data_IF_872196049907
#
_entry.id   IF_872196049907
#
_cell.length_a   1.000
_cell.length_b   1.000
_cell.length_c   1.000
_cell.angle_alpha   90.00
_cell.angle_beta   90.00
_cell.angle_gamma   90.00
#
_symmetry.space_group_name_H-M   'P 1'
#
loop_
_entity.id
_entity.type
_entity.pdbx_description
1 polymer ?
#
# COMPACT_ATOMS: atom_id res chain seq x y z
N UNK A 1 71.55 -10.94 9.66
CA UNK A 1 70.26 -11.06 10.21
C UNK A 1 69.31 -9.64 9.91
N UNK A 2 68.69 -9.69 8.89
CA UNK A 2 68.06 -8.31 8.98
C UNK A 2 66.81 -9.18 9.29
N UNK A 3 66.16 -7.90 10.51
CA UNK A 3 64.65 -8.28 11.24
C UNK A 3 63.93 -7.46 10.27
N UNK A 4 62.89 -7.57 9.94
CA UNK A 4 61.42 -6.63 9.15
C UNK A 4 61.03 -6.49 10.24
N UNK A 5 60.86 -5.26 10.75
CA UNK A 5 60.43 -4.53 11.50
C UNK A 5 58.18 -4.81 10.94
N UNK A 6 57.45 -5.25 11.00
CA UNK A 6 56.30 -5.75 10.72
C UNK A 6 55.43 -4.63 11.82
N UNK A 7 55.37 -3.38 11.53
CA UNK A 7 54.41 -2.62 12.31
C UNK A 7 52.89 -2.40 11.54
N UNK A 8 52.01 -3.56 11.34
CA UNK A 8 51.09 -3.10 10.46
C UNK A 8 50.13 -2.09 11.37
N UNK A 9 49.64 -1.17 10.55
CA UNK A 9 49.20 -0.10 10.96
C UNK A 9 47.97 -0.46 11.14
N UNK A 10 47.35 -0.54 12.73
CA UNK A 10 45.83 -0.36 13.07
C UNK A 10 45.54 0.21 12.83
N UNK A 11 45.98 1.39 12.80
CA UNK A 11 44.19 2.90 12.68
C UNK A 11 43.89 2.83 11.58
N UNK A 12 44.29 1.90 10.34
CA UNK A 12 43.47 1.98 8.88
C UNK A 12 42.34 1.37 9.00
N UNK A 13 42.26 0.37 9.98
CA UNK A 13 41.04 -0.74 10.30
C UNK A 13 39.73 0.18 11.25
N UNK A 14 39.86 0.83 12.12
CA UNK A 14 39.01 1.23 13.11
C UNK A 14 38.02 2.44 12.29
N UNK A 15 38.57 2.75 11.23
CA UNK A 15 37.63 3.53 10.33
C UNK A 15 36.13 2.72 8.96
N UNK A 16 37.13 1.95 9.39
CA UNK A 16 35.53 0.72 8.21
C UNK A 16 34.56 0.07 9.21
N UNK A 17 34.51 0.39 10.37
CA UNK A 17 33.57 -0.77 11.22
C UNK A 17 32.66 0.51 12.22
N UNK A 18 32.54 1.72 11.41
CA UNK A 18 31.60 2.83 11.98
C UNK A 18 30.51 3.38 10.80
N UNK A 19 31.00 2.30 9.97
CA UNK A 19 29.98 2.99 7.97
C UNK A 19 28.95 1.81 8.36
N UNK A 20 28.60 0.96 9.40
CA UNK A 20 27.43 -0.31 9.03
C UNK A 20 26.51 -0.20 10.26
N UNK A 21 26.09 0.63 10.88
CA UNK A 21 25.07 0.71 11.46
C UNK A 21 23.82 2.10 10.84
N UNK A 22 23.40 2.18 9.20
CA UNK A 22 22.34 3.25 9.08
C UNK A 22 21.43 1.72 9.57
N UNK A 23 20.77 2.02 10.69
CA UNK A 23 19.24 1.38 11.09
C UNK A 23 18.18 1.74 10.13
N UNK A 24 18.31 1.53 9.42
CA UNK A 24 17.16 1.80 8.79
C UNK A 24 15.51 1.61 9.23
N UNK A 25 15.31 2.11 10.42
CA UNK A 25 14.11 1.96 11.14
C UNK A 25 12.92 2.30 10.03
N UNK A 26 12.69 0.92 8.92
CA UNK A 26 11.77 0.60 8.00
C UNK A 26 10.45 1.04 8.97
N UNK A 27 9.31 2.09 8.57
CA UNK A 27 8.57 1.98 9.65
C UNK A 27 7.65 0.39 9.06
N UNK A 28 7.35 0.21 10.33
CA UNK A 28 6.20 -1.34 9.53
C UNK A 28 5.55 -1.16 9.28
N UNK A 29 5.58 -2.46 8.11
CA UNK A 29 4.81 -2.21 6.52
C UNK A 29 3.39 -2.71 6.77
N UNK A 30 2.46 -1.89 6.16
CA UNK A 30 0.89 -2.55 6.72
C UNK A 30 0.27 -2.78 5.29
N UNK A 31 1.15 -3.96 4.90
CA UNK A 31 1.10 -3.97 3.38
C UNK A 31 -0.51 -5.17 2.75
N UNK A 32 -1.36 -5.37 3.96
CA UNK A 32 -2.52 -5.86 3.33
C UNK A 32 -3.29 -5.59 4.28
N UNK A 33 -4.52 -6.35 4.38
CA UNK A 33 -6.34 -6.16 5.17
C UNK A 33 -5.52 -6.67 6.52
N UNK A 34 -5.75 -5.79 7.48
CA UNK A 34 -5.58 -6.24 8.98
C UNK A 34 -3.93 -5.88 9.47
N UNK A 35 -2.70 -5.95 8.06
CA UNK A 35 -1.24 -5.46 8.30
C UNK A 35 -0.88 -7.24 8.62
N UNK A 36 0.47 -6.87 8.97
CA UNK A 36 1.30 -7.94 8.92
C UNK A 36 0.62 -8.90 9.83
N UNK A 37 0.64 -10.40 9.19
CA UNK A 37 -0.38 -12.19 10.06
C UNK A 37 -1.61 -11.71 10.03
N UNK A 38 -2.26 -10.73 9.35
CA UNK A 38 -3.84 -10.42 9.26
C UNK A 38 -4.22 -10.25 10.77
N UNK A 39 -3.57 -10.25 11.58
CA UNK A 39 -4.27 -10.29 12.75
C UNK A 39 -4.71 -8.45 13.66
N UNK A 40 -4.68 -7.82 12.80
CA UNK A 40 -5.18 -6.35 12.83
C UNK A 40 -4.41 -5.78 14.10
N UNK A 41 -3.43 -5.77 14.44
CA UNK A 41 -2.57 -5.98 15.79
C UNK A 41 -1.19 -4.96 15.48
N UNK A 42 -1.19 -3.55 15.48
CA UNK A 42 0.08 -3.10 15.72
C UNK A 42 0.74 -3.11 16.76
N UNK A 43 2.04 -3.62 16.54
CA UNK A 43 3.31 -3.40 17.93
C UNK A 43 3.63 -1.54 18.40
N UNK A 44 3.23 -0.71 17.24
CA UNK A 44 3.19 0.80 17.65
C UNK A 44 2.62 1.17 19.26
N UNK A 45 3.62 1.81 20.12
CA UNK A 45 2.78 1.36 21.45
C UNK A 45 2.12 3.21 21.09
N UNK A 46 2.44 3.93 20.52
CA UNK A 46 2.22 5.31 20.41
C UNK A 46 1.13 5.78 19.56
N UNK A 47 0.24 4.70 19.55
CA UNK A 47 -1.04 5.05 19.29
C UNK A 47 -2.29 5.74 20.11
N UNK A 48 -2.71 6.53 19.93
CA UNK A 48 -3.57 7.58 21.17
C UNK A 48 -4.69 6.75 20.76
N UNK A 49 -5.32 6.38 22.78
CA UNK A 49 -6.75 6.46 22.96
C UNK A 49 -8.05 7.04 22.39
N UNK A 50 -7.28 8.45 22.27
CA UNK A 50 -7.88 9.42 21.55
C UNK A 50 -7.16 9.80 20.85
N UNK A 51 -7.97 10.50 19.46
CA UNK A 51 -7.68 11.20 18.52
C UNK A 51 -8.73 12.48 18.12
N UNK A 52 -7.45 13.69 18.41
CA UNK A 52 -8.29 14.97 18.38
C UNK A 52 -7.73 15.79 16.99
N UNK A 53 -8.64 16.63 16.82
CA UNK A 53 -8.31 17.25 15.56
C UNK A 53 -6.70 17.83 15.29
N UNK A 54 -5.88 17.92 16.37
CA UNK A 54 -4.24 18.23 16.24
C UNK A 54 -3.83 17.18 16.26
N UNK A 55 -4.23 16.16 16.07
CA UNK A 55 -3.38 14.96 15.74
C UNK A 55 -3.53 14.34 14.36
N UNK A 56 -4.34 14.77 13.69
CA UNK A 56 -4.87 14.46 12.12
C UNK A 56 -3.94 15.62 11.87
N UNK A 57 -2.80 14.94 10.52
CA UNK A 57 -1.94 15.29 10.01
C UNK A 57 -2.45 16.03 8.63
N UNK A 58 -2.99 15.62 8.08
CA UNK A 58 -3.43 15.87 6.99
C UNK A 58 -5.03 15.38 6.65
N UNK A 59 -5.96 15.83 5.81
CA UNK A 59 -7.45 15.23 5.23
C UNK A 59 -6.81 15.36 3.51
N UNK A 60 -7.53 14.24 2.82
CA UNK A 60 -7.74 14.85 1.34
C UNK A 60 -9.43 14.40 1.13
N UNK A 61 -10.10 15.25 -0.08
CA UNK A 61 -10.97 14.83 -0.76
C UNK A 61 -10.99 13.58 -2.08
N UNK A 62 -11.04 12.86 -1.67
CA UNK A 62 -10.93 11.37 -2.72
C UNK A 62 -11.94 11.59 -3.74
N UNK A 63 -12.18 10.82 -4.97
CA UNK A 63 -12.73 11.38 -6.74
C UNK A 63 -13.74 9.91 -6.29
N UNK A 64 -14.01 9.57 -5.18
CA UNK A 64 -14.84 8.50 -5.15
C UNK A 64 -14.91 7.88 -3.41
N UNK A 65 -15.74 6.31 -3.48
CA UNK A 65 -16.32 5.94 -2.31
C UNK A 65 -15.47 4.44 -2.29
N UNK A 66 -15.37 3.88 -1.27
CA UNK A 66 -15.18 2.50 -0.66
C UNK A 66 -14.99 2.00 0.04
N UNK A 67 -14.74 0.80 0.56
CA UNK A 67 -14.63 0.23 1.58
C UNK A 67 -13.50 -0.34 2.03
N UNK A 68 -12.31 -0.70 0.97
CA UNK A 68 -11.32 -0.85 1.20
C UNK A 68 -10.46 -0.30 2.42
N UNK A 69 -9.67 -1.05 3.01
CA UNK A 69 -9.16 -0.53 3.98
C UNK A 69 -7.47 -0.17 3.47
N UNK A 70 -6.54 0.88 3.34
CA UNK A 70 -5.49 1.21 2.79
C UNK A 70 -4.48 0.50 3.41
N UNK A 71 -3.33 0.27 2.63
CA UNK A 71 -1.79 -0.56 2.85
C UNK A 71 -0.85 0.38 2.69
N UNK A 72 -0.02 0.05 2.86
CA UNK A 72 1.03 1.29 3.24
C UNK A 72 1.94 0.18 3.14
N UNK A 73 3.41 0.86 1.91
CA UNK A 73 4.99 0.71 1.96
C UNK A 73 5.60 1.95 1.82
N UNK A 74 6.62 1.60 2.64
CA UNK A 74 7.44 3.32 2.77
C UNK A 74 6.54 3.95 3.23
N UNK A 75 6.69 5.53 2.53
CA UNK A 75 5.79 6.57 2.60
C UNK A 75 5.03 6.78 1.66
N UNK A 76 4.30 5.89 0.99
CA UNK A 76 3.18 5.54 0.19
C UNK A 76 1.75 4.80 0.82
N UNK A 77 1.14 5.35 0.28
CA UNK A 77 -0.45 4.82 1.34
C UNK A 77 -1.12 4.36 0.04
N UNK A 78 -1.49 2.74 -0.37
CA UNK A 78 -2.60 2.75 -1.32
C UNK A 78 -3.83 2.52 -0.94
N UNK A 79 -4.61 2.49 -1.43
CA UNK A 79 -6.02 2.51 -1.77
C UNK A 79 -6.82 2.24 -2.86
N UNK A 80 -8.13 1.71 -2.86
CA UNK A 80 -9.01 1.79 -3.53
C UNK A 80 -10.39 1.77 -3.70
N UNK A 81 -10.99 3.05 -4.90
CA UNK A 81 -12.13 3.92 -4.51
C UNK A 81 -13.01 3.48 -5.63
N UNK A 82 -14.06 3.90 -5.72
CA UNK A 82 -15.36 3.41 -7.13
C UNK A 82 -16.22 4.93 -7.33
N UNK A 83 -16.52 5.28 -8.22
CA UNK A 83 -17.35 6.20 -8.88
C UNK A 83 -18.60 5.12 -9.06
N UNK A 84 -19.92 6.07 -8.67
CA UNK A 84 -21.23 5.25 -9.38
C UNK A 84 -22.02 5.97 -10.60
N UNK A 85 -20.92 6.76 -10.90
CA UNK A 85 -21.97 7.22 -12.29
C UNK A 85 -21.58 6.65 -13.50
N UNK A 86 -22.48 6.88 -14.37
CA UNK A 86 -22.50 5.99 -15.37
C UNK A 86 -21.40 6.49 -16.69
N UNK A 87 -20.68 5.70 -16.95
CA UNK A 87 -19.72 4.78 -16.48
C UNK A 87 -18.88 4.82 -15.49
N UNK A 88 -19.42 4.29 -14.68
CA UNK A 88 -18.53 3.75 -13.30
C UNK A 88 -16.96 3.94 -13.55
N UNK A 89 -16.15 4.33 -12.89
CA UNK A 89 -14.85 4.45 -12.76
C UNK A 89 -14.60 3.77 -11.01
N UNK A 90 -13.41 3.13 -10.98
CA UNK A 90 -12.63 2.30 -10.19
C UNK A 90 -11.21 3.08 -9.99
N UNK A 91 -10.58 3.23 -8.84
CA UNK A 91 -9.23 3.95 -9.19
C UNK A 91 -8.36 3.23 -7.99
N UNK A 92 -7.40 2.72 -8.38
CA UNK A 92 -6.01 2.25 -7.38
C UNK A 92 -5.71 4.09 -7.39
N UNK A 93 -5.27 4.26 -6.17
CA UNK A 93 -4.86 5.56 -5.80
C UNK A 93 -3.12 5.54 -4.62
N UNK A 94 -2.30 6.04 -4.98
CA UNK A 94 -0.83 6.18 -4.05
C UNK A 94 -1.23 7.59 -3.62
N UNK A 95 -1.20 7.90 -2.52
CA UNK A 95 -1.04 8.88 -1.66
C UNK A 95 0.44 8.97 -0.94
N UNK A 96 1.20 10.34 -0.54
CA UNK A 96 1.98 10.68 0.44
C UNK A 96 1.63 10.33 1.86
N UNK A 97 2.06 9.46 2.43
CA UNK A 97 2.14 8.95 3.64
C UNK A 97 2.40 10.55 4.76
N UNK A 98 3.37 11.70 4.10
CA UNK A 98 4.04 12.76 4.81
C UNK A 98 2.59 13.91 4.88
N UNK A 99 1.62 13.90 3.84
CA UNK A 99 1.10 15.07 3.93
C UNK A 99 -0.30 14.74 3.00
N UNK A 100 -0.31 13.63 2.41
CA UNK A 100 -1.68 13.07 1.41
C UNK A 100 -1.80 13.61 0.67
N UNK A 101 -0.90 14.31 -0.32
CA UNK A 101 -0.57 14.63 -1.47
C UNK A 101 -0.66 13.17 -2.92
N UNK A 102 -1.35 13.35 -3.41
CA UNK A 102 -1.84 12.24 -4.85
C UNK A 102 -0.49 12.03 -5.55
N UNK A 103 0.41 10.96 -5.27
CA UNK A 103 1.53 10.54 -6.08
C UNK A 103 0.75 10.37 -7.82
N UNK A 104 -0.24 9.16 -7.59
CA UNK A 104 -0.97 8.79 -8.88
C UNK A 104 -1.90 8.31 -8.69
N UNK A 105 -2.86 8.11 -9.68
CA UNK A 105 -4.17 7.57 -9.77
C UNK A 105 -4.27 6.07 -10.55
N UNK A 106 -4.54 5.50 -10.77
CA UNK A 106 -4.84 4.51 -12.19
C UNK A 106 -6.51 4.09 -11.96
N UNK A 107 -7.05 4.77 -13.34
CA UNK A 107 -8.59 4.96 -13.16
C UNK A 107 -8.92 3.95 -14.15
N UNK A 108 -10.16 3.11 -13.46
CA UNK A 108 -10.26 1.77 -14.94
C UNK A 108 -11.98 2.12 -14.75
N UNK A 109 -12.38 1.81 -16.24
CA UNK A 109 -13.55 2.08 -16.29
C UNK A 109 -14.73 0.72 -15.94
N UNK A 110 -16.14 0.85 -15.49
CA UNK A 110 -16.62 -0.65 -14.68
C UNK A 110 -17.69 -0.25 -15.39
N UNK A 111 -18.89 -1.57 -15.86
CA UNK A 111 -20.20 -1.44 -15.66
C UNK A 111 -20.49 -1.55 -13.92
N UNK A 112 -21.49 -0.62 -14.05
CA UNK A 112 -22.47 -0.45 -13.19
C UNK A 112 -23.22 -1.57 -12.87
N UNK A 113 -23.48 -2.28 -11.59
CA UNK A 113 -24.53 -3.12 -11.37
C UNK A 113 -25.09 -2.75 -10.35
N UNK A 114 -26.13 -3.60 -9.46
CA UNK A 114 -26.84 -4.06 -8.73
C UNK A 114 -25.77 -4.62 -7.50
N UNK A 115 -25.90 -3.37 -6.13
CA UNK A 115 -25.03 -4.40 -5.42
C UNK A 115 -25.95 -4.48 -4.08
N UNK A 116 -25.76 -5.07 -2.61
CA UNK A 116 -26.42 -4.51 -2.00
C UNK A 116 -26.01 -3.17 -1.17
N UNK A 117 -27.31 -2.67 -0.42
CA UNK A 117 -27.41 -1.53 -0.50
C UNK A 117 -25.79 -1.15 1.31
N UNK A 118 -25.21 -2.17 1.37
CA UNK A 118 -23.89 -2.11 2.02
C UNK A 118 -22.11 -2.57 1.41
N UNK A 119 -22.27 -2.62 0.48
CA UNK A 119 -21.64 -2.27 -0.43
C UNK A 119 -21.34 -1.65 -1.21
N UNK A 120 -19.66 -1.72 -1.77
CA UNK A 120 -19.08 -0.66 -2.60
C UNK A 120 -18.47 -1.64 -3.82
N UNK A 121 -18.06 -1.18 -4.96
CA UNK A 121 -17.46 -1.20 -6.71
C UNK A 121 -16.22 -1.70 -6.23
N UNK A 122 -15.73 -1.09 -4.50
CA UNK A 122 -14.63 -1.14 -4.31
C UNK A 122 -14.31 -1.64 -2.81
N UNK A 123 -14.94 -2.76 -2.72
CA UNK A 123 -14.44 -3.22 -0.85
C UNK A 123 -13.32 -4.21 -0.73
N UNK A 124 -12.72 -4.76 -2.13
CA UNK A 124 -11.39 -4.94 -2.18
C UNK A 124 -10.27 -4.52 -1.65
N UNK A 125 -9.56 -4.79 -0.33
CA UNK A 125 -8.52 -4.09 0.14
C UNK A 125 -7.70 -4.45 -1.15
N UNK A 126 -6.13 -3.71 -1.41
CA UNK A 126 -4.89 -3.82 -2.20
C UNK A 126 -4.13 -4.74 -0.71
N UNK A 127 -3.32 -5.43 -1.70
CA UNK A 127 -1.67 -5.55 -1.27
C UNK A 127 -0.88 -5.04 -1.57
N UNK A 128 0.44 -5.25 -1.17
CA UNK A 128 1.64 -4.69 -1.26
C UNK A 128 2.87 -5.42 -1.07
N UNK A 129 3.80 -6.07 -2.09
CA UNK A 129 4.94 -6.09 -1.78
C UNK A 129 5.81 -4.92 -2.20
N UNK A 130 7.74 -4.78 -1.73
CA UNK A 130 8.33 -3.95 -2.49
C UNK A 130 8.50 -3.85 -3.60
N UNK A 131 7.82 -4.58 -4.60
CA UNK A 131 7.81 -4.16 -6.03
C UNK A 131 6.26 -3.44 -6.75
N UNK A 132 5.10 -4.04 -6.18
CA UNK A 132 3.71 -3.93 -6.69
C UNK A 132 2.55 -3.67 -6.12
N UNK A 133 1.80 -3.33 -6.11
CA UNK A 133 0.86 -3.24 -5.58
C UNK A 133 -0.31 -4.47 -6.60
N UNK A 134 -1.38 -4.83 -5.48
CA UNK A 134 -2.20 -5.77 -6.23
C UNK A 134 -3.15 -6.14 -6.02
N UNK A 135 -4.00 -5.90 -6.71
CA UNK A 135 -6.24 -5.19 -6.35
C UNK A 135 -6.88 -6.58 -7.23
N UNK A 136 -8.03 -6.85 -6.77
CA UNK A 136 -8.61 -7.47 -7.13
C UNK A 136 -9.98 -6.89 -7.29
N UNK A 137 -10.53 -7.44 -8.67
CA UNK A 137 -12.58 -6.56 -8.74
C UNK A 137 -12.97 -7.67 -8.92
N UNK A 138 -14.13 -7.43 -8.80
CA UNK A 138 -15.48 -7.86 -8.56
C UNK A 138 -16.43 -7.45 -10.16
N UNK A 139 -17.01 -7.86 -10.60
CA UNK A 139 -17.91 -7.69 -11.59
C UNK A 139 -19.23 -8.76 -12.13
N UNK A 140 -19.77 -8.42 -12.70
CA UNK A 140 -21.13 -9.52 -13.21
C UNK A 140 -20.00 -10.54 -14.37
N UNK A 141 -18.80 -9.99 -14.85
CA UNK A 141 -18.32 -10.71 -15.98
C UNK A 141 -17.46 -11.32 -14.89
N UNK A 142 -17.05 -11.45 -13.85
CA UNK A 142 -16.38 -12.16 -13.25
C UNK A 142 -15.31 -11.56 -11.62
N UNK A 143 -14.20 -12.37 -11.96
CA UNK A 143 -13.11 -11.22 -11.30
C UNK A 143 -12.07 -11.42 -11.60
N UNK A 144 -11.32 -9.95 -11.76
CA UNK A 144 -10.10 -9.94 -12.31
C UNK A 144 -9.04 -9.44 -11.16
N UNK A 145 -7.95 -9.62 -11.66
CA UNK A 145 -6.95 -9.41 -10.63
C UNK A 145 -6.12 -8.61 -11.72
N UNK A 146 -5.39 -7.64 -10.94
CA UNK A 146 -4.27 -6.74 -11.42
C UNK A 146 -3.32 -6.34 -10.79
N UNK A 147 -1.83 -6.07 -11.15
CA UNK A 147 -0.67 -5.91 -10.63
C UNK A 147 -0.12 -4.38 -11.31
N UNK A 148 0.11 -3.51 -10.21
CA UNK A 148 0.54 -2.17 -10.39
C UNK A 148 2.33 -2.47 -10.01
N UNK A 149 2.94 -1.52 -10.90
CA UNK A 149 3.87 -0.82 -9.97
C UNK A 149 3.65 -0.35 -8.98
N UNK A 150 4.72 0.46 -8.27
CA UNK A 150 5.12 1.49 -7.00
C UNK A 150 4.98 3.01 -7.97
N UNK A 151 5.16 3.14 -9.19
CA UNK A 151 4.71 4.48 -9.80
C UNK A 151 3.38 4.49 -10.77
N UNK A 152 2.06 3.33 -10.29
CA UNK A 152 0.78 3.42 -11.06
C UNK A 152 0.84 2.70 -12.33
N UNK A 153 1.97 2.03 -12.94
CA UNK A 153 2.08 1.57 -13.90
C UNK A 153 1.13 0.00 -14.05
N UNK A 154 0.61 -0.33 -14.39
CA UNK A 154 -0.26 -1.80 -15.29
C UNK A 154 1.25 -2.62 -15.76
N UNK A 155 1.32 -3.17 -15.02
CA UNK A 155 2.33 -4.46 -15.20
C UNK A 155 1.55 -6.15 -15.94
N UNK A 156 0.56 -6.33 -15.15
CA UNK A 156 -0.46 -7.21 -15.34
C UNK A 156 -1.80 -7.18 -15.23
N UNK A 157 -2.90 -7.47 -15.87
CA UNK A 157 -4.07 -8.28 -15.47
C UNK A 157 -4.72 -9.25 -16.03
N UNK A 158 -5.61 -10.11 -15.32
CA UNK A 158 -5.82 -11.35 -15.70
C UNK A 158 -7.27 -11.14 -14.94
N UNK A 159 -8.09 -12.51 -16.08
CA UNK A 159 -9.21 -12.73 -15.40
C UNK A 159 -8.94 -14.29 -14.49
N UNK A 160 -9.17 -14.32 -13.10
CA UNK A 160 -9.74 -15.11 -12.36
C UNK A 160 -10.75 -16.28 -12.59
N UNK A 161 -11.72 -15.67 -13.13
CA UNK A 161 -13.25 -16.24 -13.80
C UNK A 161 -13.92 -15.89 -13.16
N UNK A 162 -15.13 -16.89 -13.52
CA UNK A 162 -16.55 -16.52 -12.92
C UNK A 162 -17.10 -16.75 -11.57
N UNK A 163 -17.66 -15.34 -10.33
CA UNK A 163 -18.00 -15.56 -9.69
C UNK A 163 -19.51 -15.21 -9.53
N UNK A 164 -20.27 -16.04 -8.79
CA UNK A 164 -21.53 -15.74 -8.45
C UNK A 164 -21.56 -15.42 -7.06
N UNK A 165 -21.95 -14.06 -6.64
CA UNK A 165 -22.69 -13.68 -5.36
C UNK A 165 -23.88 -13.28 -5.53
N UNK A 166 -25.06 -13.64 -4.40
CA UNK A 166 -26.02 -13.54 -4.21
C UNK A 166 -26.38 -12.48 -3.91
N UNK A 167 -25.57 -11.36 -3.50
CA UNK A 167 -25.68 -9.93 -2.83
C UNK A 167 -24.52 -9.07 -3.59
N UNK A 168 -24.21 -9.50 -4.61
CA UNK A 168 -22.99 -8.46 -5.34
C UNK A 168 -21.82 -8.47 -4.95
#
# INVERSE_FOLDING_TARGET
>A
FRSYDCTMNFKLFAVFLVLSFVNYTFGKEWTQFRGPGTSGHSSDKAIPSNITKNEIKWTIDLPGTGHSSPVIWDKTVFLTLSSKDSPGSRYVMALSLVDGSIKWQNKQEHQVYRQHRFNDFSSSTPCCDEKRVYVTWTSPKGVEALALDHQGKELWKIKLGNFYAKHG
#
